data_IF_343130005111
#
_entry.id   IF_343130005111
#
_cell.length_a   1.000
_cell.length_b   1.000
_cell.length_c   1.000
_cell.angle_alpha   90.00
_cell.angle_beta   90.00
_cell.angle_gamma   90.00
#
_symmetry.space_group_name_H-M   'P 1'
#
loop_
_entity.id
_entity.type
_entity.pdbx_description
1 polymer ?
#
# COMPACT_ATOMS: atom_id res chain seq x y z
N UNK A 1 6.33 12.54 33.53
CA UNK A 1 6.21 13.49 32.77
C UNK A 1 5.03 14.12 32.03
N UNK A 2 4.52 15.08 31.93
CA UNK A 2 3.41 15.64 31.53
C UNK A 2 3.61 16.15 30.24
N UNK A 3 3.01 15.86 28.91
CA UNK A 3 3.36 16.11 27.32
C UNK A 3 2.02 16.81 27.80
N UNK A 4 2.27 17.75 26.84
CA UNK A 4 0.60 18.97 27.01
C UNK A 4 1.09 19.10 25.27
N UNK A 5 0.14 19.21 24.12
CA UNK A 5 0.11 19.93 23.01
C UNK A 5 -1.05 20.48 23.02
N UNK A 6 -0.90 21.79 22.54
CA UNK A 6 -1.52 23.36 22.60
C UNK A 6 -1.78 23.74 21.15
N UNK A 7 -3.09 23.87 20.08
CA UNK A 7 -2.97 24.72 19.58
C UNK A 7 -3.87 25.87 19.78
N UNK A 8 -3.71 26.98 19.15
CA UNK A 8 -4.74 28.43 18.99
C UNK A 8 -3.91 29.11 18.58
N UNK A 9 -4.49 30.47 18.37
CA UNK A 9 -4.23 32.07 18.65
C UNK A 9 -4.14 32.64 20.10
N UNK A 10 -2.82 32.60 20.37
CA UNK A 10 -2.20 33.94 21.19
C UNK A 10 -2.02 35.13 20.68
N UNK A 11 -2.83 35.93 21.66
CA UNK A 11 -2.62 37.32 21.33
C UNK A 11 -3.20 38.18 20.11
N UNK A 12 -3.93 37.65 19.74
CA UNK A 12 -4.47 37.97 17.94
C UNK A 12 -6.20 37.79 18.38
N UNK A 13 -6.53 38.52 17.12
CA UNK A 13 -8.38 38.67 16.38
C UNK A 13 -8.03 37.57 15.27
N UNK A 14 -9.02 36.94 15.00
CA UNK A 14 -9.23 36.12 13.59
C UNK A 14 -9.70 34.16 14.18
N UNK A 15 -10.19 34.17 12.98
CA UNK A 15 -10.19 32.10 12.92
C UNK A 15 -9.08 31.43 12.30
N UNK A 16 -8.67 30.81 13.43
CA UNK A 16 -7.97 29.49 12.39
C UNK A 16 -8.54 27.95 12.70
N UNK A 17 -8.12 27.51 11.77
CA UNK A 17 -8.39 26.22 11.53
C UNK A 17 -7.65 25.00 12.03
N UNK A 18 -7.52 24.23 12.79
CA UNK A 18 -6.87 23.06 12.41
C UNK A 18 -7.81 21.76 12.63
N UNK A 19 -7.01 20.26 11.92
CA UNK A 19 -7.36 19.25 11.53
C UNK A 19 -6.33 18.47 11.53
N UNK A 20 -6.72 17.21 12.09
CA UNK A 20 -5.67 15.96 12.31
C UNK A 20 -4.06 15.99 13.20
N UNK A 21 -4.35 16.16 14.10
CA UNK A 21 -3.69 16.75 15.12
C UNK A 21 -2.81 15.68 15.53
N UNK A 22 -1.57 14.68 15.67
CA UNK A 22 -1.37 14.17 15.86
C UNK A 22 0.37 13.89 17.14
N UNK A 23 -0.27 13.42 18.14
CA UNK A 23 0.99 13.44 19.08
C UNK A 23 1.02 12.01 19.44
N UNK A 24 2.63 11.51 19.28
CA UNK A 24 3.18 10.34 19.47
C UNK A 24 4.53 10.52 20.52
N UNK A 25 5.09 9.27 21.19
CA UNK A 25 6.11 8.97 21.49
C UNK A 25 6.69 7.77 20.63
N UNK A 26 8.06 8.10 20.36
CA UNK A 26 8.53 7.09 19.51
C UNK A 26 9.98 8.02 19.06
N UNK A 27 11.07 7.13 18.62
CA UNK A 27 12.62 7.65 17.81
C UNK A 27 12.23 8.04 15.96
N UNK A 28 10.87 7.61 16.14
CA UNK A 28 10.55 8.16 14.32
C UNK A 28 9.34 8.46 14.66
N UNK A 29 8.85 9.63 13.35
CA UNK A 29 7.37 10.27 13.19
C UNK A 29 6.92 8.54 12.38
N UNK A 30 5.53 8.57 12.99
CA UNK A 30 4.85 7.35 12.52
C UNK A 30 3.91 7.92 11.77
N UNK A 31 3.15 7.48 10.38
CA UNK A 31 2.26 7.27 9.45
C UNK A 31 1.20 7.90 10.48
N UNK A 32 0.37 8.56 9.91
CA UNK A 32 -1.26 9.39 10.49
C UNK A 32 -2.17 8.20 10.17
N UNK A 33 -2.58 7.43 10.91
CA UNK A 33 -3.59 6.46 11.01
C UNK A 33 -4.70 7.49 10.93
N UNK A 34 -5.57 7.13 9.16
CA UNK A 34 -6.36 8.08 8.51
C UNK A 34 -7.95 7.43 9.58
N UNK A 35 -8.09 6.61 10.00
CA UNK A 35 -8.89 5.70 10.80
C UNK A 35 -9.22 6.52 12.28
N UNK A 36 -10.68 6.58 12.62
CA UNK A 36 -10.72 6.89 13.96
C UNK A 36 -11.41 5.86 14.48
N UNK A 37 -11.01 5.53 15.85
CA UNK A 37 -11.66 4.83 16.87
C UNK A 37 -11.44 3.03 16.20
N UNK A 38 -9.98 3.08 16.05
CA UNK A 38 -9.30 1.51 15.03
C UNK A 38 -9.23 0.58 16.27
N UNK A 39 -9.50 1.03 17.53
CA UNK A 39 -8.75 0.01 18.33
C UNK A 39 -10.25 -0.13 19.26
N UNK A 40 -11.66 0.09 18.67
CA UNK A 40 -12.70 0.04 19.04
C UNK A 40 -13.00 0.32 20.58
N UNK A 41 -12.29 1.62 21.06
CA UNK A 41 -12.30 1.56 22.55
C UNK A 41 -13.27 2.48 22.94
N UNK A 42 -14.35 3.38 21.79
CA UNK A 42 -15.38 4.00 21.76
C UNK A 42 -16.29 3.12 21.34
N UNK A 43 -16.34 1.89 21.28
CA UNK A 43 -17.47 1.18 20.70
C UNK A 43 -17.22 0.74 19.19
N UNK A 44 -18.77 1.22 18.40
CA UNK A 44 -18.56 1.05 17.08
C UNK A 44 -18.73 2.62 16.43
N UNK A 45 -18.66 3.43 16.85
CA UNK A 45 -18.75 5.14 16.72
C UNK A 45 -17.98 4.92 15.50
N UNK A 46 -18.80 6.48 14.30
CA UNK A 46 -17.73 6.13 13.49
C UNK A 46 -17.70 4.81 12.40
N UNK A 47 -18.05 3.69 12.95
CA UNK A 47 -18.00 2.49 11.97
C UNK A 47 -19.50 2.52 11.70
N UNK A 48 -19.66 1.89 10.44
CA UNK A 48 -21.15 1.46 9.93
C UNK A 48 -20.85 -0.04 9.63
N UNK A 49 -22.49 -0.47 10.02
CA UNK A 49 -22.56 -2.13 10.04
C UNK A 49 -22.99 -2.45 9.13
N UNK A 50 -23.49 -3.51 8.56
CA UNK A 50 -23.92 -4.55 7.56
C UNK A 50 -24.62 -6.01 8.24
N UNK A 51 -25.60 -6.52 8.42
CA UNK A 51 -25.46 -7.89 8.52
C UNK A 51 -25.50 -8.26 10.25
N UNK A 52 -24.90 -7.04 10.85
CA UNK A 52 -24.34 -7.91 12.42
C UNK A 52 -26.00 -8.03 12.94
N UNK A 53 -25.84 -8.99 13.55
CA UNK A 53 -26.74 -9.32 14.67
C UNK A 53 -26.67 -9.28 15.89
N UNK A 54 -27.39 -9.54 17.41
CA UNK A 54 -27.83 -9.83 18.17
C UNK A 54 -26.19 -10.71 18.22
N UNK A 55 -25.12 -10.28 19.63
CA UNK A 55 -24.27 -11.09 20.18
C UNK A 55 -22.94 -10.29 18.81
N UNK A 56 -23.64 -9.96 17.98
CA UNK A 56 -21.85 -8.92 17.47
C UNK A 56 -21.80 -8.02 17.99
N UNK A 57 -20.49 -7.21 17.54
CA UNK A 57 -19.97 -6.07 18.11
C UNK A 57 -18.94 -5.94 19.29
N UNK A 58 -18.28 -4.88 19.85
CA UNK A 58 -17.85 -4.69 21.17
C UNK A 58 -17.77 -5.35 21.90
N UNK A 59 -16.73 -6.37 22.29
CA UNK A 59 -16.83 -7.41 23.53
C UNK A 59 -15.36 -7.33 24.34
N UNK A 60 -15.70 -7.62 25.61
CA UNK A 60 -14.01 -7.38 26.37
C UNK A 60 -13.49 -9.12 26.59
N UNK A 61 -12.37 -8.76 25.61
CA UNK A 61 -11.39 -9.91 25.06
C UNK A 61 -10.38 -10.34 25.78
N UNK A 62 -9.64 -10.50 27.04
CA UNK A 62 -8.76 -10.15 27.66
C UNK A 62 -7.79 -11.34 26.78
N UNK A 63 -6.81 -10.86 26.67
CA UNK A 63 -5.78 -11.88 26.14
C UNK A 63 -3.87 -12.07 25.64
N UNK A 64 -3.39 -12.52 26.48
CA UNK A 64 -1.70 -12.17 26.82
C UNK A 64 -1.52 -12.40 24.96
N UNK A 65 -1.42 -12.81 24.21
CA UNK A 65 -1.18 -12.82 22.74
C UNK A 65 -1.93 -11.39 21.68
N UNK A 66 -3.07 -11.16 22.43
CA UNK A 66 -3.20 -9.47 21.77
C UNK A 66 -2.08 -8.30 22.28
N UNK A 67 -2.28 -7.56 21.36
CA UNK A 67 -1.14 -6.41 21.65
C UNK A 67 -1.32 -5.87 22.74
N UNK A 68 -0.63 -5.73 23.88
CA UNK A 68 -0.74 -4.98 25.19
C UNK A 68 -0.98 -3.04 25.06
N UNK A 69 -0.70 -2.83 24.10
CA UNK A 69 -0.71 -1.15 23.77
C UNK A 69 -2.51 -1.20 23.33
N UNK A 70 -2.96 -2.03 22.83
CA UNK A 70 -4.53 -2.22 22.93
C UNK A 70 -5.02 -2.12 23.85
N UNK A 71 -6.82 -1.82 24.51
CA UNK A 71 -7.45 -2.32 25.18
C UNK A 71 -8.19 -3.26 25.19
N UNK A 72 -8.86 -4.18 25.76
CA UNK A 72 -9.20 -5.58 25.80
C UNK A 72 -10.65 -5.29 25.11
N UNK A 73 -11.07 -4.35 24.94
CA UNK A 73 -12.44 -4.40 23.65
C UNK A 73 -11.69 -4.26 22.13
N UNK A 74 -12.62 -5.76 21.86
CA UNK A 74 -12.23 -6.15 20.37
C UNK A 74 -13.69 -5.60 19.79
N UNK A 75 -13.71 -5.58 17.92
CA UNK A 75 -14.91 -6.41 17.65
C UNK A 75 -14.93 -7.72 17.34
N UNK A 76 -16.13 -8.29 17.75
CA UNK A 76 -16.40 -9.46 17.65
C UNK A 76 -17.73 -9.93 16.60
N UNK A 77 -17.39 -10.78 15.60
CA UNK A 77 -18.40 -11.01 14.52
C UNK A 77 -18.34 -12.36 14.83
N UNK A 78 -20.31 -12.87 14.66
CA UNK A 78 -20.22 -14.35 14.92
C UNK A 78 -20.77 -14.74 13.37
N UNK A 79 -20.34 -15.84 12.60
CA UNK A 79 -20.21 -15.79 11.49
C UNK A 79 -21.70 -16.48 10.77
N UNK A 80 -22.30 -16.23 9.97
CA UNK A 80 -23.68 -17.42 9.18
C UNK A 80 -23.30 -17.38 8.23
N UNK A 81 -23.63 -18.64 7.54
CA UNK A 81 -23.18 -19.49 6.69
C UNK A 81 -23.70 -18.47 5.38
N UNK A 82 -24.64 -17.76 5.55
CA UNK A 82 -25.36 -17.19 4.44
C UNK A 82 -25.24 -15.71 4.67
N UNK A 83 -25.13 -14.95 5.92
CA UNK A 83 -25.15 -13.74 6.15
C UNK A 83 -23.79 -13.02 5.75
N UNK A 84 -23.93 -11.86 4.52
CA UNK A 84 -23.04 -10.96 4.67
C UNK A 84 -22.52 -9.72 5.84
N UNK A 85 -21.56 -9.94 6.21
CA UNK A 85 -21.25 -9.40 7.83
C UNK A 85 -20.41 -8.25 7.42
N UNK A 86 -20.38 -7.06 7.24
CA UNK A 86 -19.16 -5.89 7.64
C UNK A 86 -19.42 -5.02 8.21
N UNK A 87 -18.20 -4.26 8.69
CA UNK A 87 -17.80 -3.23 9.61
C UNK A 87 -17.25 -2.39 8.65
N UNK A 88 -16.98 -0.88 8.10
CA UNK A 88 -16.94 -0.36 7.64
C UNK A 88 -16.87 1.12 8.14
N UNK A 89 -15.97 1.81 7.79
CA UNK A 89 -15.47 3.21 8.01
C UNK A 89 -14.78 3.68 6.76
N UNK A 90 -15.67 4.93 6.25
CA UNK A 90 -15.43 5.86 5.20
C UNK A 90 -14.54 6.55 5.22
N UNK A 91 -13.31 7.15 4.90
CA UNK A 91 -12.80 8.83 5.10
C UNK A 91 -12.45 9.27 3.66
N UNK A 92 -12.91 10.54 3.78
CA UNK A 92 -13.44 10.98 3.25
C UNK A 92 -11.70 11.91 2.28
N UNK A 93 -10.75 11.00 1.21
CA UNK A 93 -9.94 11.50 0.77
C UNK A 93 -9.99 11.44 -0.88
N UNK A 94 -8.95 12.27 -1.82
CA UNK A 94 -9.14 12.47 -2.44
C UNK A 94 -7.69 12.35 -3.62
N UNK A 95 -7.44 11.73 -4.66
CA UNK A 95 -6.40 11.69 -5.07
C UNK A 95 -6.35 10.91 -6.73
N UNK A 96 -5.03 10.56 -7.04
CA UNK A 96 -5.11 10.55 -8.20
C UNK A 96 -4.54 8.69 -8.61
N UNK A 97 -4.79 8.38 -9.78
CA UNK A 97 -4.18 6.50 -9.69
C UNK A 97 -2.30 6.68 -9.61
N UNK A 98 -1.92 5.62 -9.43
CA UNK A 98 -0.47 5.47 -8.63
C UNK A 98 -0.26 5.82 -7.62
N UNK A 99 -0.70 6.05 -6.23
CA UNK A 99 -0.79 6.05 -5.16
C UNK A 99 -0.95 4.73 -4.05
N UNK A 100 -0.07 4.83 -3.38
CA UNK A 100 -0.33 3.43 -2.59
C UNK A 100 -0.89 3.61 -1.27
N UNK A 101 -2.01 3.02 -1.10
CA UNK A 101 -2.22 2.72 0.34
C UNK A 101 -2.07 1.64 1.24
N UNK A 102 -1.63 1.99 2.54
CA UNK A 102 -1.28 0.43 3.39
C UNK A 102 -2.33 0.37 4.28
N UNK A 103 -3.44 -1.11 4.16
CA UNK A 103 -4.08 -1.15 5.18
C UNK A 103 -3.43 -2.29 6.05
N UNK A 104 -3.66 -2.35 7.00
CA UNK A 104 -3.57 -3.54 8.15
C UNK A 104 -4.85 -2.94 9.59
N UNK A 105 -4.04 -4.54 10.25
CA UNK A 105 -5.12 -4.90 11.54
C UNK A 105 -4.90 -5.76 12.11
N UNK A 106 -5.16 -6.13 13.34
CA UNK A 106 -5.10 -7.46 13.68
C UNK A 106 -6.24 -8.53 13.93
N UNK A 107 -6.26 -9.33 13.69
CA UNK A 107 -7.71 -10.81 13.82
C UNK A 107 -7.41 -11.88 14.48
N UNK A 108 -7.88 -12.30 15.14
CA UNK A 108 -8.27 -13.76 15.06
C UNK A 108 -9.58 -14.55 14.70
N UNK A 109 -9.63 -15.47 14.56
CA UNK A 109 -10.84 -16.01 14.72
C UNK A 109 -10.99 -17.88 13.94
N UNK A 110 -12.13 -18.31 14.91
CA UNK A 110 -12.42 -19.81 13.87
C UNK A 110 -12.65 -20.07 12.62
N UNK A 111 -12.74 -19.06 11.78
CA UNK A 111 -13.17 -19.50 10.16
C UNK A 111 -12.98 -21.19 9.69
N UNK A 112 -13.93 -21.27 9.39
CA UNK A 112 -13.98 -22.74 8.46
C UNK A 112 -13.35 -22.01 6.76
N UNK A 113 -12.90 -23.02 6.28
CA UNK A 113 -12.37 -23.09 4.68
C UNK A 113 -13.30 -21.72 4.24
N UNK A 114 -12.22 -21.04 4.05
CA UNK A 114 -12.22 -19.54 3.08
C UNK A 114 -12.63 -20.23 1.33
N UNK A 115 -13.77 -20.91 1.29
CA UNK A 115 -14.44 -21.52 0.19
C UNK A 115 -15.79 -20.57 -0.58
N UNK A 116 -16.13 -20.59 -1.51
CA UNK A 116 -17.16 -19.44 -2.30
C UNK A 116 -17.00 -18.16 -2.09
N UNK A 117 -18.13 -17.74 -1.40
CA UNK A 117 -18.48 -16.69 -0.89
C UNK A 117 -17.92 -15.82 0.54
N UNK A 118 -16.99 -16.89 1.16
CA UNK A 118 -16.62 -16.75 2.57
C UNK A 118 -15.55 -16.08 2.85
N UNK A 119 -15.61 -15.28 3.63
CA UNK A 119 -14.85 -13.88 4.38
C UNK A 119 -14.16 -13.90 5.86
N UNK A 120 -13.10 -13.60 5.70
CA UNK A 120 -12.32 -13.20 7.04
C UNK A 120 -10.93 -12.68 6.59
N UNK A 121 -11.43 -11.31 6.73
CA UNK A 121 -10.35 -9.96 5.48
C UNK A 121 -10.41 -8.83 5.88
N UNK A 122 -9.71 -8.05 5.59
CA UNK A 122 -9.53 -6.54 5.72
C UNK A 122 -10.16 -6.27 4.26
N UNK A 123 -10.74 -5.35 3.61
CA UNK A 123 -10.59 -4.59 2.40
C UNK A 123 -10.75 -3.46 2.09
N UNK A 124 -9.75 -2.72 1.35
CA UNK A 124 -9.77 -1.31 1.04
C UNK A 124 -10.66 -1.40 -0.31
N UNK A 125 -11.94 -0.18 -0.17
CA UNK A 125 -12.84 0.19 -1.57
C UNK A 125 -12.22 1.48 -1.70
N UNK A 126 -12.02 1.43 -2.82
CA UNK A 126 -11.66 2.72 -2.99
C UNK A 126 -12.41 3.46 -4.39
N UNK A 127 -13.33 4.26 -3.96
CA UNK A 127 -14.45 4.73 -4.73
C UNK A 127 -13.75 6.07 -5.40
N UNK A 128 -13.94 5.67 -7.28
CA UNK A 128 -13.29 6.47 -8.26
C UNK A 128 -13.84 7.41 -8.45
N UNK A 129 -13.56 8.60 -9.39
CA UNK A 129 -14.35 9.57 -9.48
C UNK A 129 -15.26 9.47 -10.68
N UNK A 130 -15.01 8.06 -11.39
CA UNK A 130 -15.91 7.62 -12.50
C UNK A 130 -17.74 7.22 -11.77
N UNK A 131 -17.47 6.69 -10.31
CA UNK A 131 -18.36 6.32 -9.10
C UNK A 131 -18.39 4.95 -9.36
N UNK A 132 -17.72 4.46 -10.09
CA UNK A 132 -17.21 3.04 -9.88
C UNK A 132 -16.23 2.38 -8.50
N UNK A 133 -15.97 1.39 -8.01
CA UNK A 133 -15.19 1.01 -6.89
C UNK A 133 -14.12 0.11 -6.93
N UNK A 134 -12.86 0.00 -6.54
CA UNK A 134 -11.68 -0.93 -6.76
C UNK A 134 -11.82 -1.38 -5.51
N UNK A 135 -12.15 -2.69 -5.33
CA UNK A 135 -12.10 -3.60 -4.50
C UNK A 135 -10.62 -4.51 -4.20
N UNK A 136 -10.25 -4.01 -3.07
CA UNK A 136 -8.61 -4.84 -2.57
C UNK A 136 -8.82 -5.24 -1.47
N UNK A 137 -9.34 -6.85 -1.58
CA UNK A 137 -9.29 -7.77 -0.48
C UNK A 137 -8.18 -8.32 -0.20
N UNK A 138 -7.73 -8.76 1.30
CA UNK A 138 -6.84 -8.90 1.64
C UNK A 138 -6.86 -10.58 2.67
N UNK A 139 -7.30 -12.12 2.57
CA UNK A 139 -7.54 -12.42 3.96
C UNK A 139 -6.70 -12.80 4.80
N UNK A 140 -7.29 -12.90 5.96
CA UNK A 140 -6.53 -13.52 7.33
C UNK A 140 -6.48 -15.05 7.02
N UNK A 141 -4.86 -15.35 7.46
CA UNK A 141 -4.86 -16.54 7.51
C UNK A 141 -6.12 -17.59 8.49
N UNK A 142 -6.99 -18.06 7.71
CA UNK A 142 -7.75 -19.32 8.39
C UNK A 142 -7.25 -20.01 8.80
N UNK A 143 -6.03 -21.03 8.95
CA UNK A 143 -5.72 -22.07 9.43
C UNK A 143 -5.02 -21.93 11.21
N UNK A 144 -5.13 -20.62 11.40
CA UNK A 144 -5.04 -20.32 12.64
C UNK A 144 -5.99 -19.73 13.75
N UNK A 145 -5.93 -19.86 14.62
CA UNK A 145 -6.82 -19.10 15.89
C UNK A 145 -6.28 -18.15 16.75
N UNK A 146 -4.75 -18.11 16.16
CA UNK A 146 -4.00 -16.64 17.20
C UNK A 146 -4.43 -15.85 16.67
N UNK A 147 -3.91 -14.66 17.34
CA UNK A 147 -3.83 -13.18 17.06
C UNK A 147 -2.42 -13.54 15.70
N UNK A 148 -3.13 -12.85 14.73
CA UNK A 148 -2.72 -12.04 13.33
C UNK A 148 -2.74 -11.09 12.98
N UNK A 149 -1.06 -9.88 12.98
CA UNK A 149 -1.21 -9.14 12.12
C UNK A 149 -1.17 -9.48 10.47
N UNK A 150 -2.02 -8.02 10.02
CA UNK A 150 -2.15 -8.18 8.17
C UNK A 150 -1.91 -6.79 8.22
N UNK A 151 -1.16 -6.79 6.50
CA UNK A 151 -0.38 -5.83 6.15
C UNK A 151 -0.37 -5.69 4.86
N UNK A 152 -1.04 -4.70 4.11
CA UNK A 152 -0.87 -4.98 2.85
C UNK A 152 -0.86 -3.56 2.21
N UNK A 153 0.01 -3.38 0.92
CA UNK A 153 -0.21 -2.30 -0.26
C UNK A 153 -1.36 -2.22 -0.83
N UNK A 154 -2.08 -1.34 -1.57
CA UNK A 154 -2.91 -1.45 -2.29
C UNK A 154 -2.53 0.45 -3.13
N UNK A 155 -2.37 0.13 -4.81
CA UNK A 155 -2.07 0.90 -5.14
C UNK A 155 -3.11 1.34 -6.28
N UNK A 156 -3.65 2.78 -5.95
CA UNK A 156 -4.92 3.02 -6.78
C UNK A 156 -4.82 3.20 -8.19
N UNK A 157 -5.59 2.76 -9.12
CA UNK A 157 -5.84 2.45 -10.25
C UNK A 157 -6.26 3.99 -11.30
N UNK A 158 -6.89 4.76 -10.41
CA UNK A 158 -7.81 5.42 -11.16
C UNK A 158 -7.57 6.99 -10.52
N UNK A 159 -8.18 7.79 -10.48
CA UNK A 159 -8.25 9.25 -9.45
C UNK A 159 -9.54 8.68 -8.98
N UNK A 160 -9.74 9.22 -7.54
CA UNK A 160 -10.64 8.97 -6.59
C UNK A 160 -11.23 9.78 -5.72
N UNK A 161 -11.81 9.78 -4.90
CA UNK A 161 -13.01 10.73 -3.61
C UNK A 161 -12.86 10.25 -2.90
N UNK A 162 -12.77 9.27 -2.16
CA UNK A 162 -13.00 8.38 -0.62
C UNK A 162 -12.00 7.21 -0.93
N UNK A 163 -12.03 6.69 0.49
CA UNK A 163 -11.47 5.27 0.66
C UNK A 163 -12.35 5.01 1.83
N UNK A 164 -13.05 3.28 1.67
CA UNK A 164 -13.57 2.69 3.06
C UNK A 164 -12.57 1.55 3.11
N UNK A 165 -12.20 1.75 4.64
CA UNK A 165 -12.09 0.22 5.20
C UNK A 165 -13.24 -0.77 5.43
N UNK A 166 -13.15 -1.59 5.51
CA UNK A 166 -14.16 -2.82 5.44
C UNK A 166 -13.47 -3.95 6.11
N UNK A 167 -13.94 -4.10 7.51
CA UNK A 167 -13.82 -5.28 7.85
C UNK A 167 -14.66 -6.68 7.65
N UNK A 168 -14.44 -7.54 6.96
CA UNK A 168 -14.97 -8.82 6.21
C UNK A 168 -15.16 -10.02 7.12
N UNK A 169 -16.54 -10.41 7.98
CA UNK A 169 -16.51 -11.72 8.14
C UNK A 169 -18.23 -12.28 8.00
N UNK A 170 -17.94 -12.67 6.47
CA UNK A 170 -19.05 -12.55 6.05
C UNK A 170 -19.32 -14.25 5.11
N UNK A 171 -20.56 -15.04 5.28
CA UNK A 171 -20.80 -16.20 4.66
C UNK A 171 -20.08 -17.47 5.87
N UNK A 172 -19.61 -17.19 6.69
CA UNK A 172 -18.88 -17.86 6.95
C UNK A 172 -19.12 -18.34 8.36
N UNK A 173 -18.49 -19.11 9.10
CA UNK A 173 -19.05 -19.98 10.36
C UNK A 173 -18.31 -19.34 11.41
N UNK A 174 -18.53 -20.03 13.12
CA UNK A 174 -17.90 -19.54 14.23
C UNK A 174 -17.52 -17.98 14.29
N UNK A 175 -16.78 -17.81 15.02
CA UNK A 175 -16.37 -16.28 15.42
C UNK A 175 -15.12 -15.83 14.65
N UNK A 176 -15.06 -14.57 14.88
CA UNK A 176 -13.52 -13.74 14.66
C UNK A 176 -13.80 -12.35 15.54
N UNK A 177 -12.46 -12.17 15.60
CA UNK A 177 -12.25 -10.76 16.84
C UNK A 177 -11.50 -10.18 16.02
N UNK A 178 -11.48 -8.65 15.54
CA UNK A 178 -10.76 -7.59 15.31
C UNK A 178 -10.39 -6.62 15.72
N UNK A 179 -9.13 -5.93 15.43
CA UNK A 179 -8.61 -4.79 16.55
C UNK A 179 -7.42 -4.15 15.99
N UNK A 180 -6.99 -2.79 16.34
CA UNK A 180 -6.09 -2.01 16.13
C UNK A 180 -5.98 -1.91 14.40
N UNK A 181 -6.78 -1.76 13.64
CA UNK A 181 -6.99 -1.26 12.72
C UNK A 181 -5.90 -0.28 11.84
N UNK A 182 -5.42 -0.21 10.81
CA UNK A 182 -4.39 0.88 10.08
C UNK A 182 -5.27 1.20 9.02
N UNK A 183 -5.07 2.46 8.33
CA UNK A 183 -4.90 2.94 6.99
C UNK A 183 -4.35 4.05 7.10
N UNK A 184 -2.98 4.15 6.04
CA UNK A 184 -2.27 5.24 5.94
C UNK A 184 -1.81 5.21 4.28
N UNK A 185 -1.47 6.68 3.91
CA UNK A 185 -1.06 6.61 2.34
C UNK A 185 0.54 6.47 2.96
N UNK A 186 0.79 6.08 1.71
CA UNK A 186 2.53 6.05 1.72
C UNK A 186 2.84 6.64 0.99
N UNK A 187 3.23 7.95 1.41
CA UNK A 187 4.24 8.99 0.82
C UNK A 187 5.34 9.02 1.09
N UNK A 188 6.02 8.35 1.79
CA UNK A 188 7.59 8.09 1.99
C UNK A 188 7.94 7.51 1.73
N UNK A 189 7.77 5.98 0.81
CA UNK A 189 8.04 5.02 -0.29
C UNK A 189 8.89 4.98 -1.00
N UNK A 190 10.16 4.44 -1.62
CA UNK A 190 9.98 4.20 -2.51
C UNK A 190 9.36 3.24 -3.41
N UNK A 191 9.39 3.28 -4.57
CA UNK A 191 7.96 2.31 -5.34
C UNK A 191 8.92 1.53 -6.25
N UNK A 192 8.54 0.20 -6.35
CA UNK A 192 9.40 -0.10 -7.60
C UNK A 192 8.24 -1.08 -8.10
N UNK A 193 8.18 -0.81 -9.71
CA UNK A 193 7.06 -1.53 -10.07
C UNK A 193 7.51 -2.67 -11.68
N UNK A 194 7.17 -3.91 -11.09
CA UNK A 194 7.50 -5.22 -12.41
C UNK A 194 6.66 -5.39 -13.25
N UNK A 195 7.16 -5.28 -14.49
CA UNK A 195 6.01 -6.22 -15.36
C UNK A 195 6.03 -7.49 -14.98
N UNK A 196 5.19 -8.59 -15.43
CA UNK A 196 4.53 -9.59 -15.11
C UNK A 196 5.73 -10.61 -15.63
N UNK A 197 6.76 -10.39 -15.96
CA UNK A 197 8.01 -11.45 -16.31
C UNK A 197 8.91 -11.29 -15.31
N UNK A 198 9.02 -10.07 -14.58
CA UNK A 198 9.69 -9.88 -13.30
C UNK A 198 10.86 -8.40 -13.53
N UNK A 199 10.76 -8.27 -14.95
CA UNK A 199 11.42 -6.85 -15.26
C UNK A 199 10.90 -5.82 -14.58
N UNK A 200 11.99 -4.81 -13.76
CA UNK A 200 11.64 -3.73 -13.43
C UNK A 200 11.28 -2.45 -14.06
N UNK A 201 10.19 -2.26 -14.34
CA UNK A 201 9.81 -1.13 -15.47
C UNK A 201 9.32 0.36 -15.20
N UNK A 202 9.17 0.69 -13.78
CA UNK A 202 9.46 2.13 -13.22
C UNK A 202 9.84 1.68 -11.86
N UNK A 203 10.96 3.22 -10.90
CA UNK A 203 10.90 3.22 -9.67
C UNK A 203 10.59 4.95 -9.35
N UNK A 204 9.84 5.65 -8.30
CA UNK A 204 9.56 6.52 -7.55
C UNK A 204 10.39 6.79 -6.66
N UNK A 205 11.29 7.56 -6.25
CA UNK A 205 11.57 8.08 -5.07
C UNK A 205 10.23 9.60 -3.88
N UNK A 206 11.30 9.53 -3.00
CA UNK A 206 10.35 10.00 -2.00
C UNK A 206 9.59 11.61 -2.89
N UNK A 207 10.53 11.69 -3.75
CA UNK A 207 9.75 13.21 -4.76
C UNK A 207 9.17 13.12 -5.34
N UNK A 208 8.46 11.56 -6.01
CA UNK A 208 7.87 11.27 -6.73
C UNK A 208 8.03 11.26 -8.25
N UNK A 209 9.79 11.78 -7.79
CA UNK A 209 10.06 11.28 -8.87
C UNK A 209 11.20 9.73 -10.27
N UNK A 210 10.01 10.07 -11.34
CA UNK A 210 9.57 8.51 -11.76
C UNK A 210 10.64 8.28 -12.81
N UNK A 211 11.62 7.27 -12.56
CA UNK A 211 12.51 6.97 -13.47
C UNK A 211 11.70 5.42 -14.44
N UNK A 212 12.17 5.51 -15.32
CA UNK A 212 11.59 4.57 -16.15
C UNK A 212 12.02 3.44 -17.13
N UNK A 213 11.83 1.96 -17.32
CA UNK A 213 12.66 0.89 -17.68
C UNK A 213 12.42 0.64 -18.79
N UNK A 214 12.76 -0.03 -19.99
CA UNK A 214 12.01 -0.32 -21.55
C UNK A 214 12.62 -1.76 -21.54
N UNK A 215 12.13 -2.68 -21.68
CA UNK A 215 12.95 -4.10 -22.54
C UNK A 215 12.24 -4.52 -23.24
N UNK A 216 13.36 -5.08 -24.24
CA UNK A 216 13.14 -6.20 -25.50
C UNK A 216 12.42 -7.00 -25.37
N UNK A 217 11.99 -8.12 -26.19
CA UNK A 217 11.31 -9.56 -26.03
C UNK A 217 12.45 -10.43 -25.57
N UNK A 218 13.50 -10.17 -25.28
CA UNK A 218 15.01 -11.08 -25.16
C UNK A 218 14.89 -10.63 -23.01
N UNK A 219 14.07 -9.71 -22.46
CA UNK A 219 14.19 -9.19 -21.43
C UNK A 219 15.41 -8.16 -21.36
N UNK A 220 16.38 -8.06 -22.22
CA UNK A 220 17.16 -7.00 -21.92
C UNK A 220 16.65 -5.06 -21.78
N UNK A 221 17.65 -4.63 -20.75
CA UNK A 221 17.17 -2.95 -20.84
C UNK A 221 17.65 -1.84 -22.25
N UNK A 222 16.82 -1.85 -22.61
CA UNK A 222 17.09 -1.33 -23.99
C UNK A 222 16.89 0.25 -23.80
N UNK A 223 15.82 0.91 -22.94
CA UNK A 223 15.62 2.51 -22.73
C UNK A 223 15.61 2.86 -21.07
N UNK A 224 16.28 3.56 -20.65
CA UNK A 224 16.15 4.47 -19.25
C UNK A 224 15.51 5.82 -19.56
N UNK A 225 14.72 6.33 -19.24
CA UNK A 225 14.26 7.55 -18.92
C UNK A 225 14.27 8.27 -17.48
N UNK A 226 15.05 9.45 -17.45
CA UNK A 226 14.73 9.97 -15.75
C UNK A 226 13.63 10.43 -15.64
N UNK A 227 13.70 11.78 -14.30
CA UNK A 227 12.26 11.90 -13.62
C UNK A 227 12.32 13.43 -15.12
N UNK A 228 13.26 13.90 -15.48
CA UNK A 228 13.39 15.17 -16.15
C UNK A 228 12.61 14.76 -17.40
N UNK A 229 12.44 13.51 -17.93
CA UNK A 229 12.70 13.02 -19.28
C UNK A 229 13.66 12.82 -20.11
N UNK A 230 15.16 13.24 -19.62
CA UNK A 230 16.14 12.40 -20.08
C UNK A 230 16.31 11.07 -20.77
N UNK A 231 17.00 10.36 -21.50
CA UNK A 231 16.78 8.77 -21.54
C UNK A 231 18.29 8.39 -22.31
N UNK A 232 17.90 7.23 -22.01
CA UNK A 232 19.66 6.61 -22.24
C UNK A 232 18.95 5.11 -22.95
N UNK A 233 19.53 4.85 -24.23
CA UNK A 233 19.75 3.53 -24.78
C UNK A 233 20.69 2.83 -25.05
N UNK A 234 20.39 1.48 -24.81
CA UNK A 234 21.11 0.51 -24.92
C UNK A 234 20.24 -0.49 -26.07
N UNK A 235 21.73 -1.15 -26.94
CA UNK A 235 21.76 -1.92 -27.80
C UNK A 235 22.41 -3.38 -27.48
N UNK A 236 21.60 -4.28 -27.85
CA UNK A 236 22.52 -5.42 -27.73
C UNK A 236 22.97 -6.81 -28.85
N UNK A 237 23.49 -7.02 -28.97
CA UNK A 237 23.93 -8.35 -29.98
C UNK A 237 22.90 -8.86 -30.55
N UNK A 238 22.56 -9.17 -31.39
CA UNK A 238 21.33 -10.06 -31.87
C UNK A 238 21.74 -11.81 -32.26
N UNK A 239 22.71 -11.86 -32.28
CA UNK A 239 23.76 -12.62 -32.62
C UNK A 239 24.85 -13.19 -31.51
N UNK A 240 24.46 -15.07 -30.97
CA UNK A 240 25.64 -15.23 -29.65
C UNK A 240 24.75 -14.87 -28.16
N UNK A 241 25.71 -14.38 -27.32
CA UNK A 241 25.46 -14.15 -25.87
C UNK A 241 25.11 -12.44 -25.98
N UNK A 242 23.98 -12.60 -25.30
CA UNK A 242 22.93 -11.05 -24.97
C UNK A 242 24.45 -10.00 -24.39
N UNK A 243 24.98 -9.40 -25.34
CA UNK A 243 26.08 -8.72 -25.23
C UNK A 243 25.83 -7.32 -25.33
N UNK A 244 25.59 -6.17 -24.71
CA UNK A 244 25.51 -4.91 -24.94
C UNK A 244 26.42 -4.12 -25.72
N UNK A 245 26.60 -3.62 -26.74
CA UNK A 245 27.21 -3.36 -28.13
C UNK A 245 27.39 -2.01 -28.30
N UNK A 246 26.14 -1.29 -27.82
CA UNK A 246 25.94 0.41 -27.56
C UNK A 246 24.99 0.67 -26.60
N UNK A 247 25.58 1.98 -26.21
CA UNK A 247 25.35 2.53 -24.82
C UNK A 247 25.09 4.26 -25.68
N UNK A 248 23.52 4.82 -25.52
CA UNK A 248 23.46 5.93 -25.80
C UNK A 248 23.15 7.25 -24.51
N UNK A 249 24.05 8.38 -23.93
CA UNK A 249 23.45 9.21 -22.93
C UNK A 249 22.56 9.64 -23.38
N UNK A 250 22.06 10.61 -22.58
CA UNK A 250 20.90 11.76 -22.65
C UNK A 250 21.79 12.92 -23.61
N UNK A 251 22.68 13.49 -22.88
CA UNK A 251 23.86 14.43 -24.01
C UNK A 251 24.14 14.11 -24.91
N UNK A 252 24.03 12.36 -25.52
CA UNK A 252 24.15 12.13 -27.01
C UNK A 252 25.53 11.62 -26.88
N UNK A 253 25.91 11.49 -26.01
CA UNK A 253 27.43 10.78 -26.02
C UNK A 253 27.41 9.01 -26.25
N UNK A 254 28.22 8.58 -27.42
CA UNK A 254 27.68 7.09 -27.49
C UNK A 254 28.66 6.04 -27.61
N UNK A 255 28.91 5.22 -26.64
CA UNK A 255 29.51 4.27 -26.09
C UNK A 255 29.49 2.64 -26.84
N UNK A 256 30.47 2.31 -27.42
CA UNK A 256 30.40 1.33 -28.58
C UNK A 256 31.37 0.34 -27.63
N UNK A 257 31.23 -1.11 -27.44
CA UNK A 257 31.81 -2.10 -26.71
C UNK A 257 31.81 -3.19 -27.67
N UNK A 258 32.91 -4.13 -28.26
CA UNK A 258 33.78 -4.95 -28.51
C UNK A 258 33.82 -6.27 -27.51
N UNK A 259 33.82 -7.06 -28.03
CA UNK A 259 33.64 -8.43 -26.87
C UNK A 259 34.87 -9.31 -27.75
N UNK A 260 35.44 -10.51 -27.07
CA UNK A 260 36.20 -11.64 -27.60
C UNK A 260 35.01 -12.74 -27.30
N UNK A 261 35.72 -14.00 -28.24
CA UNK A 261 34.73 -14.73 -27.62
C UNK A 261 34.43 -15.46 -27.27
N UNK A 262 34.71 -15.33 -25.99
CA UNK A 262 34.51 -16.00 -24.42
C UNK A 262 33.14 -14.58 -23.79
N UNK A 263 33.38 -13.89 -24.53
CA UNK A 263 32.02 -12.26 -23.87
C UNK A 263 32.94 -11.26 -22.86
N UNK A 264 34.28 -11.41 -23.05
CA UNK A 264 35.12 -10.55 -22.41
C UNK A 264 35.01 -8.95 -22.57
N UNK A 265 34.96 -7.86 -22.71
CA UNK A 265 35.22 -6.48 -22.85
C UNK A 265 36.18 -6.56 -23.32
N UNK A 266 36.60 -6.25 -24.94
CA UNK A 266 38.13 -6.07 -25.40
C UNK A 266 38.00 -4.46 -25.84
N UNK A 267 37.13 -3.83 -25.84
CA UNK A 267 36.95 -2.38 -26.26
C UNK A 267 36.42 -1.89 -25.99
N UNK A 268 35.88 -0.12 -25.18
CA UNK A 268 35.18 0.65 -25.30
C UNK A 268 35.27 1.73 -25.61
N UNK A 269 34.99 2.22 -26.80
CA UNK A 269 34.93 3.49 -27.67
C UNK A 269 33.97 4.30 -27.23
N UNK A 270 34.49 5.89 -26.97
CA UNK A 270 33.32 7.14 -26.74
C UNK A 270 33.19 7.74 -27.85
N UNK A 271 32.34 7.72 -28.91
CA UNK A 271 32.08 8.72 -29.84
C UNK A 271 31.66 10.14 -29.07
N UNK A 272 32.53 11.06 -28.99
CA UNK A 272 31.96 12.52 -28.76
C UNK A 272 31.83 13.10 -30.22
N UNK A 273 30.37 13.33 -29.64
CA UNK A 273 30.12 14.76 -30.63
C UNK A 273 31.11 16.10 -30.72
N UNK A 274 32.04 16.33 -31.20
CA UNK A 274 32.49 17.63 -31.52
C UNK A 274 31.29 18.17 -32.23
N UNK A 275 30.79 19.04 -31.15
CA UNK A 275 29.96 20.01 -31.65
C UNK A 275 30.83 21.38 -31.99
N UNK A 276 30.31 21.82 -33.33
CA UNK A 276 31.00 22.82 -34.14
C UNK A 276 29.51 24.23 -34.12
#
# INVERSE_FOLDING_TARGET
PQVVACVGIEGESGTAWFDELQLEEGEMANRFNLLENSDFTLGLTRWSTTGLVAGDGIVQSPDPAHPASFSDAVLSITGGASAAKSVLQTVPVSGAAGEVFVLGGWARGASVPLTGERKFALTLAIQRTDGTVQWARTAFNRDTQDWQYLCTPVLTDSAYTGVSVVVEYGQNLNSAAFDGLQLYREEFGQSYQYDAQGNLVATADLAKANTTFQYNTSHDLVKTVDPQGNFSTYTYSTEGKRRLTEAVTAEGVTYQFAYDDFGNPRQAVVQGNVYR
#
